data_IF_812928137804
#
_entry.id   IF_812928137804
#
_cell.length_a   1.000
_cell.length_b   1.000
_cell.length_c   1.000
_cell.angle_alpha   90.00
_cell.angle_beta   90.00
_cell.angle_gamma   90.00
#
_symmetry.space_group_name_H-M   'P 1'
#
loop_
_entity.id
_entity.type
_entity.pdbx_description
1 polymer ?
#
# COMPACT_ATOMS: atom_id res chain seq x y z
N UNK A 1 20.01 8.21 21.23
CA UNK A 1 20.17 8.83 19.33
C UNK A 1 19.03 8.34 19.00
N UNK A 2 17.80 9.18 18.74
CA UNK A 2 16.89 8.78 18.19
C UNK A 2 16.92 8.87 16.51
N UNK A 3 17.27 7.43 15.76
CA UNK A 3 17.47 7.25 14.02
C UNK A 3 16.25 8.28 13.83
N UNK A 4 16.58 8.95 13.38
CA UNK A 4 15.65 10.70 12.49
C UNK A 4 15.87 9.09 11.44
N UNK A 5 14.34 8.69 11.18
CA UNK A 5 13.99 7.98 9.97
C UNK A 5 13.90 8.80 8.75
N UNK A 6 14.90 7.93 7.72
CA UNK A 6 14.92 9.52 6.53
C UNK A 6 13.12 8.84 5.78
N UNK A 7 12.35 9.88 6.90
CA UNK A 7 11.07 9.98 6.49
C UNK A 7 10.47 10.82 5.01
N UNK A 8 11.32 11.44 4.22
CA UNK A 8 11.76 11.88 2.85
C UNK A 8 11.06 10.53 1.86
N UNK A 9 12.62 9.71 2.13
CA UNK A 9 12.34 8.57 1.47
C UNK A 9 11.46 7.54 1.52
N UNK A 10 10.67 6.92 2.67
CA UNK A 10 9.42 6.54 2.87
C UNK A 10 8.46 6.97 2.25
N UNK A 11 8.03 8.19 2.63
CA UNK A 11 6.85 9.02 1.85
C UNK A 11 7.06 8.90 0.23
N UNK A 12 8.49 9.12 -0.06
CA UNK A 12 8.47 9.41 -1.40
C UNK A 12 8.43 7.90 -2.13
N UNK A 13 8.38 6.75 -1.70
CA UNK A 13 8.89 5.63 -2.16
C UNK A 13 7.78 4.58 -2.44
N UNK A 14 6.80 4.90 -1.12
CA UNK A 14 5.71 4.29 -0.31
C UNK A 14 4.49 4.64 -0.88
N UNK A 15 4.04 6.45 -0.32
CA UNK A 15 3.01 6.97 -1.16
C UNK A 15 2.34 7.14 -2.37
N UNK A 16 2.99 7.04 -3.50
CA UNK A 16 2.49 6.79 -4.72
C UNK A 16 2.26 5.59 -4.75
N UNK A 17 2.53 3.94 -4.57
CA UNK A 17 1.81 2.81 -4.66
C UNK A 17 0.65 2.81 -3.79
N UNK A 18 0.61 3.50 -2.85
CA UNK A 18 -0.09 2.69 -1.73
C UNK A 18 -1.36 3.61 -2.37
N UNK A 19 -1.24 5.33 -3.00
CA UNK A 19 -2.53 5.76 -3.12
C UNK A 19 -3.06 5.24 -4.64
N UNK A 20 -1.69 4.37 -5.88
CA UNK A 20 -2.31 3.63 -6.89
C UNK A 20 -3.44 2.57 -6.23
N UNK A 21 -2.71 1.90 -5.51
CA UNK A 21 -3.29 0.81 -4.63
C UNK A 21 -4.77 0.66 -4.18
N UNK A 22 -5.44 2.00 -3.56
CA UNK A 22 -6.63 2.98 -2.57
C UNK A 22 -7.54 3.00 -4.20
N UNK A 23 -6.89 3.65 -4.83
CA UNK A 23 -7.92 3.95 -6.72
C UNK A 23 -8.43 2.71 -7.01
N UNK A 24 -7.16 1.38 -7.24
CA UNK A 24 -7.85 0.57 -7.79
C UNK A 24 -8.78 0.00 -6.99
N UNK A 25 -8.37 -0.31 -5.48
CA UNK A 25 -9.31 -0.88 -4.97
C UNK A 25 -10.99 0.14 -4.84
N UNK A 26 -11.11 1.24 -4.87
CA UNK A 26 -11.89 1.99 -5.46
C UNK A 26 -12.82 1.58 -6.61
N UNK A 27 -11.67 1.84 -7.74
CA UNK A 27 -12.43 1.24 -8.99
C UNK A 27 -13.28 0.08 -9.18
N UNK A 28 -12.61 -1.35 -8.31
CA UNK A 28 -12.97 -2.10 -7.82
C UNK A 28 -14.00 -2.18 -7.56
N UNK A 29 -14.49 -1.45 -6.11
CA UNK A 29 -15.64 -1.59 -5.46
C UNK A 29 -16.93 -1.08 -6.58
N UNK A 30 -16.74 -0.16 -7.41
CA UNK A 30 -17.56 0.70 -8.11
C UNK A 30 -17.88 -0.23 -9.58
N UNK A 31 -16.71 -1.37 -9.82
CA UNK A 31 -17.74 -2.05 -10.70
C UNK A 31 -18.50 -3.48 -11.10
N UNK A 32 -19.01 -3.54 -11.72
CA UNK A 32 -20.21 -4.72 -11.12
C UNK A 32 -19.79 -6.02 -11.28
N UNK A 33 -20.08 -7.12 -11.00
CA UNK A 33 -19.63 -8.04 -10.66
C UNK A 33 -19.36 -8.99 -12.19
N UNK A 34 -18.26 -8.87 -13.24
CA UNK A 34 -18.22 -9.57 -14.68
C UNK A 34 -16.85 -10.56 -14.41
N UNK A 35 -16.66 -11.34 -15.28
CA UNK A 35 -15.63 -12.83 -15.68
C UNK A 35 -14.21 -11.93 -15.57
N UNK A 36 -14.18 -10.62 -15.39
CA UNK A 36 -13.04 -9.75 -15.56
C UNK A 36 -12.36 -9.25 -14.27
N UNK A 37 -13.38 -9.64 -12.61
CA UNK A 37 -13.40 -9.59 -11.75
C UNK A 37 -12.43 -10.19 -11.42
N UNK A 38 -11.38 -11.56 -11.63
CA UNK A 38 -10.91 -12.04 -11.33
C UNK A 38 -9.26 -11.68 -11.67
N UNK A 39 -9.28 -11.36 -13.15
CA UNK A 39 -8.25 -10.25 -13.48
C UNK A 39 -7.61 -9.15 -12.52
N UNK A 40 -8.48 -8.23 -12.27
CA UNK A 40 -9.33 -7.28 -11.28
C UNK A 40 -8.02 -7.26 -9.88
N UNK A 41 -9.06 -8.64 -9.66
CA UNK A 41 -8.06 -9.48 -7.97
C UNK A 41 -6.82 -9.43 -8.11
N UNK A 42 -6.66 -10.04 -9.01
CA UNK A 42 -4.54 -10.62 -9.03
C UNK A 42 -3.82 -9.12 -9.54
N UNK A 43 -4.68 -7.92 -10.20
CA UNK A 43 -3.89 -6.63 -10.34
C UNK A 43 -3.73 -6.39 -9.09
N UNK A 44 -4.55 -5.84 -8.10
CA UNK A 44 -4.76 -5.57 -6.86
C UNK A 44 -3.62 -6.61 -5.62
N UNK A 45 -3.83 -8.14 -5.65
CA UNK A 45 -2.89 -8.44 -5.04
C UNK A 45 -1.35 -8.16 -5.75
N UNK A 46 -1.13 -8.03 -7.02
CA UNK A 46 0.06 -7.38 -6.99
C UNK A 46 0.36 -6.04 -6.60
N UNK A 47 -0.56 -5.15 -6.57
CA UNK A 47 -0.38 -4.04 -6.58
C UNK A 47 -0.26 -3.87 -4.60
N UNK A 48 -0.75 -4.93 -4.16
CA UNK A 48 -0.76 -4.95 -2.69
C UNK A 48 0.46 -5.41 -2.39
N UNK A 49 1.50 -6.06 -2.88
CA UNK A 49 2.85 -6.51 -2.76
C UNK A 49 3.66 -5.63 -2.86
N UNK A 50 3.58 -5.16 -3.91
CA UNK A 50 4.18 -3.69 -4.48
C UNK A 50 4.99 -2.69 -3.54
N UNK A 51 3.08 -2.77 -2.99
CA UNK A 51 3.45 -1.88 -1.44
C UNK A 51 4.56 -1.83 -0.87
N UNK A 52 4.32 -3.13 -0.22
CA UNK A 52 5.02 -4.08 0.78
C UNK A 52 6.35 -4.31 0.55
N UNK A 53 6.70 -3.91 -0.79
CA UNK A 53 8.23 -4.21 -0.98
C UNK A 53 8.43 -2.84 -1.36
N UNK A 54 7.89 -1.32 -1.52
CA UNK A 54 8.03 -0.47 -1.46
C UNK A 54 8.32 0.28 -0.09
N UNK A 55 7.65 -0.33 1.04
CA UNK A 55 7.66 -0.36 2.57
C UNK A 55 9.40 -1.17 3.07
N UNK A 56 9.22 -2.38 2.35
CA UNK A 56 10.38 -3.08 3.08
C UNK A 56 12.14 -2.05 2.60
N UNK A 57 12.00 -2.04 1.28
CA UNK A 57 13.04 -0.78 0.64
C UNK A 57 13.11 0.25 1.62
N UNK A 58 12.30 0.97 1.28
CA UNK A 58 12.50 2.44 2.50
C UNK A 58 12.81 1.90 3.85
N UNK A 59 12.37 1.08 4.56
CA UNK A 59 12.28 0.91 5.59
C UNK A 59 13.67 -0.18 6.48
N UNK A 60 14.69 -0.40 5.21
CA UNK A 60 15.71 -1.44 5.39
C UNK A 60 16.36 -1.09 6.15
N UNK A 61 16.81 -0.17 6.70
CA UNK A 61 18.08 0.31 7.98
C UNK A 61 17.35 0.42 9.37
N UNK A 62 16.06 0.19 9.03
CA UNK A 62 15.55 -0.26 10.43
C UNK A 62 14.81 -1.74 11.01
N UNK A 63 14.65 -1.85 9.40
CA UNK A 63 13.85 -3.93 9.24
C UNK A 63 14.45 -3.80 7.90
N UNK A 64 15.80 -4.82 8.30
CA UNK A 64 16.16 -5.30 6.98
C UNK A 64 16.00 -6.78 6.28
N UNK A 65 15.40 -6.94 7.40
CA UNK A 65 14.51 -8.85 7.14
C UNK A 65 13.25 -8.52 6.02
N UNK A 66 12.35 -7.36 6.25
CA UNK A 66 11.12 -7.18 5.83
C UNK A 66 11.49 -7.10 4.45
N UNK A 67 12.35 -7.28 3.37
CA UNK A 67 12.12 -7.64 2.05
C UNK A 67 12.38 -8.99 2.01
N UNK A 68 12.83 -9.76 2.35
CA UNK A 68 13.20 -10.87 2.25
C UNK A 68 12.10 -11.85 2.23
N UNK A 69 11.17 -11.07 3.93
CA UNK A 69 9.84 -11.63 4.10
C UNK A 69 9.12 -11.60 3.64
N UNK A 70 8.34 -10.28 2.05
CA UNK A 70 7.81 -10.27 1.13
C UNK A 70 8.07 -10.87 0.23
N UNK A 71 9.46 -10.91 -0.04
CA UNK A 71 9.82 -12.03 -1.21
C UNK A 71 9.61 -13.48 -1.08
N UNK A 72 9.45 -13.96 0.22
CA UNK A 72 9.31 -15.34 0.54
C UNK A 72 8.29 -15.98 0.71
N UNK A 73 6.76 -13.95 0.32
CA UNK A 73 5.45 -14.59 0.80
C UNK A 73 4.81 -14.53 2.58
N UNK A 74 6.08 -14.80 3.44
CA UNK A 74 5.99 -14.36 4.85
C UNK A 74 5.58 -13.55 5.66
N UNK A 75 5.55 -12.13 4.65
CA UNK A 75 5.13 -11.19 5.41
C UNK A 75 4.15 -10.94 4.09
N UNK A 76 2.61 -10.67 4.19
CA UNK A 76 1.35 -10.14 3.44
C UNK A 76 0.70 -8.87 3.55
N UNK A 77 0.07 -8.45 2.50
CA UNK A 77 -0.56 -7.31 2.68
C UNK A 77 -1.62 -7.25 3.61
N UNK A 78 -2.05 -7.09 4.60
CA UNK A 78 -3.28 -7.16 5.56
C UNK A 78 -4.07 -5.57 6.13
N UNK A 79 -5.54 -5.92 5.87
CA UNK A 79 -6.08 -4.44 6.25
C UNK A 79 -5.70 -3.69 7.66
N UNK A 80 -5.02 -4.38 8.30
CA UNK A 80 -4.24 -3.73 9.66
C UNK A 80 -3.04 -3.00 8.83
N UNK A 81 -1.99 -3.20 8.04
CA UNK A 81 -1.02 -2.87 7.40
C UNK A 81 -1.44 -1.54 6.39
N UNK A 82 -2.83 -1.61 5.87
CA UNK A 82 -3.50 -0.52 5.50
C UNK A 82 -3.77 0.67 5.73
N UNK A 83 -4.33 0.34 7.32
CA UNK A 83 -4.59 1.54 7.76
C UNK A 83 -3.80 2.53 8.65
N UNK A 84 -2.56 1.37 8.84
CA UNK A 84 -1.53 1.78 9.52
C UNK A 84 -0.39 2.64 8.48
N UNK A 85 -0.07 1.88 7.24
CA UNK A 85 0.16 2.84 5.90
C UNK A 85 -0.47 4.26 5.67
N UNK A 86 -1.72 4.34 5.31
CA UNK A 86 -2.63 5.32 5.60
C UNK A 86 -2.29 6.44 6.35
N UNK A 87 -2.35 5.80 7.73
CA UNK A 87 -2.06 6.89 9.10
C UNK A 87 -0.79 8.05 8.82
N UNK A 88 0.42 6.93 8.63
CA UNK A 88 1.53 7.30 8.80
C UNK A 88 2.40 8.08 7.61
N UNK A 89 1.42 7.39 6.34
CA UNK A 89 1.66 8.33 4.66
C UNK A 89 0.44 9.77 4.77
N UNK A 90 -0.38 9.99 6.17
CA UNK A 90 -1.34 11.74 5.73
C UNK A 90 -1.63 11.19 4.31
N UNK A 91 -2.42 9.97 3.80
CA UNK A 91 -3.70 9.63 2.51
C UNK A 91 -4.85 9.87 3.41
N UNK A 92 -4.95 11.43 2.29
CA UNK A 92 -6.54 11.69 2.90
C UNK A 92 -7.23 10.41 2.06
N UNK A 93 -8.10 9.77 2.80
CA UNK A 93 -8.93 8.79 2.34
C UNK A 93 -10.56 9.44 2.23
N UNK A 94 -10.89 10.28 2.62
CA UNK A 94 -12.28 10.98 2.74
C UNK A 94 -12.51 11.37 1.33
N UNK A 95 -12.91 10.65 0.71
CA UNK A 95 -13.68 11.38 -0.79
C UNK A 95 -15.04 11.65 0.33
N UNK A 96 -14.87 12.97 0.65
CA UNK A 96 -15.97 13.84 1.19
C UNK A 96 -16.96 14.37 -0.14
N UNK A 97 -18.14 13.66 -0.76
CA UNK A 97 -18.97 14.02 -1.62
C UNK A 97 -19.55 15.63 -1.37
N UNK A 98 -18.82 16.21 -2.67
CA UNK A 98 -19.34 17.19 -2.77
C UNK A 98 -20.81 17.60 -2.65
N UNK A 99 -21.52 17.76 -1.76
CA UNK A 99 -22.84 17.81 -1.49
C UNK A 99 -23.27 19.37 -2.05
N UNK A 100 -23.61 19.41 -3.05
CA UNK A 100 -23.85 20.88 -3.29
C UNK A 100 -25.30 20.30 -4.32
#
# INVERSE_FOLDING_TARGET
MKTKMNSCKFEEQTKPVMIELLDLKKRFRETELTDDCMTKIYEIEKKEHEVLVAWAISTKEINPTMLREVVKGQCRYTPKKEDYLIRVLEIDTNDEHPTH
#
